data_IF_057690521741
#
_entry.id   IF_057690521741
#
_cell.length_a   1.000
_cell.length_b   1.000
_cell.length_c   1.000
_cell.angle_alpha   90.00
_cell.angle_beta   90.00
_cell.angle_gamma   90.00
#
_symmetry.space_group_name_H-M   'P 1'
#
loop_
_entity.id
_entity.type
_entity.pdbx_description
1 polymer ?
#
# COMPACT_ATOMS: atom_id res chain seq x y z
N UNK A 1 7.66 -4.32 12.31
CA UNK A 1 6.16 -4.07 11.27
C UNK A 1 5.47 -3.40 12.35
N UNK A 2 4.58 -2.18 11.24
CA UNK A 2 3.69 -0.99 11.94
C UNK A 2 3.15 -1.94 12.55
N UNK A 3 1.98 -3.04 12.20
CA UNK A 3 0.80 -3.64 13.05
C UNK A 3 1.52 -4.01 14.20
N UNK A 4 2.62 -5.01 14.38
CA UNK A 4 2.84 -5.06 15.98
C UNK A 4 3.45 -4.10 16.85
N UNK A 5 3.63 -2.93 16.30
CA UNK A 5 3.46 -1.71 17.06
C UNK A 5 2.30 -1.50 17.69
N UNK A 6 1.47 -1.09 16.57
CA UNK A 6 -0.47 -0.53 16.83
C UNK A 6 -1.03 -1.34 17.72
N UNK A 7 -0.86 -3.20 17.59
CA UNK A 7 -1.32 -4.01 18.36
C UNK A 7 -0.98 -3.74 19.96
N UNK A 8 0.18 -3.51 20.01
CA UNK A 8 0.62 -3.52 21.50
C UNK A 8 0.95 -2.31 22.18
N UNK A 9 0.75 -1.47 21.33
CA UNK A 9 0.29 0.25 21.89
C UNK A 9 -0.58 0.87 22.03
N UNK A 10 -1.77 -0.23 21.46
CA UNK A 10 -3.45 0.62 21.07
C UNK A 10 -4.39 -1.10 21.32
N UNK A 11 -4.15 -1.75 22.72
CA UNK A 11 -4.55 -3.36 22.62
C UNK A 11 -6.20 -2.83 21.95
N UNK A 12 -7.45 -1.52 22.30
CA UNK A 12 -8.25 -1.59 21.90
C UNK A 12 -8.89 -1.63 20.95
N UNK A 13 -7.60 -0.70 20.29
CA UNK A 13 -8.04 -0.40 18.69
C UNK A 13 -8.33 -2.17 17.69
N UNK A 14 -9.04 -2.63 17.41
CA UNK A 14 -9.25 -3.53 17.06
C UNK A 14 -8.86 -3.88 15.31
N UNK A 15 -8.42 -1.94 14.70
CA UNK A 15 -8.39 -2.26 13.34
C UNK A 15 -7.07 -2.93 12.27
N UNK A 16 -5.74 -2.83 13.42
CA UNK A 16 -4.53 -3.30 12.73
C UNK A 16 -4.61 -4.92 13.18
N UNK A 17 -5.28 -5.51 14.38
CA UNK A 17 -5.25 -7.12 14.45
C UNK A 17 -6.23 -7.53 13.03
N UNK A 18 -7.45 -6.66 12.70
CA UNK A 18 -8.25 -7.20 11.65
C UNK A 18 -7.48 -6.81 10.33
N UNK A 19 -6.38 -5.86 9.99
CA UNK A 19 -5.62 -5.84 9.16
C UNK A 19 -4.76 -6.70 8.59
N UNK A 20 -4.05 -7.31 10.01
CA UNK A 20 -2.99 -8.42 10.31
C UNK A 20 -3.50 -9.77 9.38
N UNK A 21 -4.75 -9.95 9.57
CA UNK A 21 -5.51 -10.75 9.62
C UNK A 21 -5.77 -11.01 8.25
N UNK A 22 -6.16 -10.31 7.82
CA UNK A 22 -6.11 -9.70 6.02
C UNK A 22 -5.55 -9.77 5.33
N UNK A 23 -4.00 -9.21 5.71
CA UNK A 23 -3.34 -8.88 4.96
C UNK A 23 -2.40 -10.47 4.89
N UNK A 24 -2.29 -11.40 6.02
CA UNK A 24 -1.62 -12.75 5.83
C UNK A 24 -2.53 -13.47 5.03
N UNK A 25 -3.57 -13.70 4.84
CA UNK A 25 -4.76 -14.30 4.07
C UNK A 25 -4.87 -13.88 2.50
N UNK A 26 -4.38 -12.66 2.62
CA UNK A 26 -4.53 -12.44 1.13
C UNK A 26 -3.07 -12.92 0.45
N UNK A 27 -1.97 -12.70 1.30
CA UNK A 27 -0.81 -13.12 0.98
C UNK A 27 -0.66 -14.91 0.27
N UNK A 28 -1.26 -15.23 1.81
CA UNK A 28 -1.27 -16.73 1.71
C UNK A 28 -2.01 -17.25 0.17
N UNK A 29 -2.99 -16.29 0.41
CA UNK A 29 -3.63 -16.72 -1.47
C UNK A 29 -2.69 -15.96 -2.71
N UNK A 30 -1.83 -15.28 -2.89
CA UNK A 30 -0.81 -15.24 -4.06
C UNK A 30 -1.87 -13.98 -4.32
N UNK A 31 -2.46 -13.07 -3.38
CA UNK A 31 -3.35 -11.69 -3.95
C UNK A 31 -1.62 -10.66 -4.12
N UNK A 32 -1.02 -10.63 -3.50
CA UNK A 32 -0.21 -9.81 -3.06
C UNK A 32 0.98 -9.79 -2.76
N UNK A 33 2.15 -8.94 -2.99
CA UNK A 33 3.63 -9.27 -3.28
C UNK A 33 4.19 -8.48 -2.46
N UNK A 34 4.86 -8.54 -0.96
CA UNK A 34 4.96 -7.34 -0.57
C UNK A 34 7.00 -7.55 -0.45
N UNK A 35 7.62 -5.78 -0.64
CA UNK A 35 8.88 -5.85 -0.37
C UNK A 35 9.49 -5.30 0.28
N UNK A 36 10.69 -5.05 1.07
CA UNK A 36 11.37 -5.15 2.37
C UNK A 36 12.54 -4.70 1.76
N UNK A 37 12.71 -3.48 2.51
CA UNK A 37 14.40 -3.35 2.56
C UNK A 37 15.06 -3.82 4.05
N UNK A 38 15.70 -4.21 3.77
CA UNK A 38 16.60 -4.99 5.23
C UNK A 38 17.64 -4.29 5.30
N UNK A 39 18.23 -3.13 6.73
CA UNK A 39 19.53 -3.18 6.76
C UNK A 39 19.97 -3.72 7.87
N UNK A 40 21.08 -4.46 8.50
CA UNK A 40 21.54 -4.98 9.47
C UNK A 40 20.68 -5.82 10.50
N UNK A 41 19.97 -6.68 9.46
CA UNK A 41 19.03 -7.55 9.69
C UNK A 41 17.23 -7.35 10.47
N UNK A 42 17.48 -5.46 10.07
CA UNK A 42 16.50 -4.87 10.59
C UNK A 42 15.36 -4.71 9.31
N UNK A 43 14.00 -4.62 8.86
CA UNK A 43 13.44 -4.42 8.20
C UNK A 43 13.08 -2.82 8.46
N UNK A 44 13.36 -2.08 7.95
CA UNK A 44 13.18 -0.59 7.94
C UNK A 44 12.45 0.15 6.57
N UNK A 45 12.53 -0.09 5.60
CA UNK A 45 11.17 0.39 4.74
C UNK A 45 10.39 -1.23 4.08
N UNK A 46 8.90 -0.98 3.77
CA UNK A 46 8.35 -2.17 3.32
C UNK A 46 7.08 -1.26 2.18
N UNK A 47 7.07 -2.06 1.16
CA UNK A 47 6.12 -2.04 0.19
C UNK A 47 5.24 -2.76 -0.48
N UNK A 48 3.91 -2.79 -0.57
CA UNK A 48 3.09 -4.07 -1.54
C UNK A 48 2.49 -3.82 -2.33
N UNK A 49 2.36 -4.59 -3.12
CA UNK A 49 1.79 -4.59 -4.54
C UNK A 49 0.35 -5.71 -4.44
N UNK A 50 -1.06 -5.31 -4.64
CA UNK A 50 -1.99 -5.94 -4.56
C UNK A 50 -1.92 -6.67 -5.87
N UNK A 51 -2.33 -7.37 -6.84
CA UNK A 51 -2.46 -7.96 -7.83
C UNK A 51 -3.56 -8.96 -7.92
N UNK A 52 -4.68 -9.01 -7.23
CA UNK A 52 -5.82 -9.58 -7.34
C UNK A 52 -7.05 -8.61 -6.89
N UNK A 53 -8.06 -8.54 -8.21
CA UNK A 53 -9.21 -7.65 -7.81
C UNK A 53 -10.31 -7.93 -6.27
N UNK A 54 -10.07 -8.87 -5.44
CA UNK A 54 -10.70 -9.44 -4.57
C UNK A 54 -10.31 -8.24 -3.44
N UNK A 55 -8.62 -8.33 -3.45
CA UNK A 55 -8.87 -7.48 -2.32
C UNK A 55 -8.39 -6.17 -2.42
N UNK A 56 -8.90 -5.31 -3.55
CA UNK A 56 -9.32 -3.62 -3.64
C UNK A 56 -10.86 -3.58 -4.37
N UNK A 57 -11.91 -3.98 -3.80
CA UNK A 57 -13.21 -4.07 -4.76
C UNK A 57 -13.27 -2.73 -5.59
N UNK A 58 -12.88 -1.14 -4.69
CA UNK A 58 -12.98 -0.19 -5.31
C UNK A 58 -12.63 0.08 -6.55
N UNK A 59 -11.51 -0.68 -7.07
CA UNK A 59 -10.38 -0.78 -8.23
C UNK A 59 -10.71 -2.14 -9.02
N UNK A 60 -11.71 -2.95 -8.79
CA UNK A 60 -12.08 -4.34 -9.69
C UNK A 60 -11.96 -3.74 -10.99
N UNK A 61 -12.79 -2.64 -11.72
CA UNK A 61 -12.48 -2.72 -12.98
C UNK A 61 -11.18 -2.35 -13.37
N UNK A 62 -10.32 -2.19 -12.99
CA UNK A 62 -8.75 -2.14 -13.87
C UNK A 62 -8.30 -3.14 -13.60
N UNK A 63 -8.38 -4.02 -12.80
CA UNK A 63 -7.36 -5.43 -12.61
C UNK A 63 -7.66 -6.16 -13.86
N UNK A 64 -6.86 -5.84 -14.94
CA UNK A 64 -7.17 -7.08 -15.99
C UNK A 64 -5.63 -7.80 -16.07
N UNK A 65 -4.60 -7.96 -15.04
CA UNK A 65 -3.82 -9.36 -15.16
C UNK A 65 -2.43 -8.28 -15.40
N UNK A 66 -2.60 -7.71 -15.84
CA UNK A 66 -1.23 -6.49 -15.84
C UNK A 66 -1.44 -4.97 -15.13
N UNK A 67 -1.94 -4.97 -13.85
CA UNK A 67 -1.96 -4.06 -13.05
C UNK A 67 -1.65 -4.65 -12.04
N UNK A 68 -0.99 -3.31 -11.13
CA UNK A 68 -0.81 -3.93 -9.39
C UNK A 68 -1.36 -2.41 -8.40
N UNK A 69 -1.83 -2.77 -7.44
CA UNK A 69 -2.29 -1.48 -7.06
C UNK A 69 -0.89 -1.31 -5.91
N UNK A 70 -0.67 -0.29 -5.94
CA UNK A 70 0.58 -0.43 -4.55
C UNK A 70 -0.16 0.62 -3.52
N UNK A 71 0.27 -0.19 -2.38
CA UNK A 71 -0.22 0.61 -1.02
C UNK A 71 0.99 0.30 0.43
N UNK A 72 0.66 0.02 1.29
CA UNK A 72 1.46 0.00 2.60
C UNK A 72 3.07 0.25 2.54
N UNK A 73 3.08 1.56 1.97
CA UNK A 73 4.49 2.14 1.70
C UNK A 73 4.94 3.35 3.34
N UNK A 74 6.17 2.56 3.59
CA UNK A 74 6.30 2.69 5.31
C UNK A 74 8.01 2.85 5.54
N UNK A 75 8.50 3.92 6.00
CA UNK A 75 9.84 3.80 6.25
C UNK A 75 10.04 4.12 7.61
N UNK A 76 10.71 3.02 8.39
CA UNK A 76 10.83 3.54 9.75
C UNK A 76 11.28 4.90 10.32
N UNK A 77 10.85 5.95 10.71
CA UNK A 77 11.90 7.14 11.31
C UNK A 77 12.89 7.36 11.10
N UNK A 78 13.61 6.74 11.71
CA UNK A 78 15.44 6.84 11.90
C UNK A 78 16.09 6.94 10.90
N UNK A 79 15.11 5.92 9.66
CA UNK A 79 15.96 5.42 8.37
C UNK A 79 15.10 6.53 7.24
N UNK A 80 14.06 7.37 7.60
CA UNK A 80 13.60 8.29 6.61
C UNK A 80 14.95 9.58 6.23
N UNK A 81 14.46 9.93 4.63
CA UNK A 81 14.72 10.86 4.09
C UNK A 81 16.81 10.31 3.67
N UNK A 82 16.78 9.28 3.91
CA UNK A 82 18.27 8.53 3.42
C UNK A 82 18.09 7.81 2.10
N UNK A 83 16.98 7.90 1.42
CA UNK A 83 16.88 7.57 -0.57
C UNK A 83 16.23 5.69 0.13
N UNK A 84 15.96 5.22 1.26
CA UNK A 84 15.92 3.86 1.12
C UNK A 84 14.38 3.29 0.55
N UNK A 85 13.88 4.14 0.78
CA UNK A 85 12.27 4.06 0.16
C UNK A 85 11.98 4.05 -1.68
N UNK A 86 13.29 4.57 -2.05
CA UNK A 86 13.72 5.38 -3.29
C UNK A 86 14.38 4.12 -4.06
N UNK A 87 15.08 3.19 -3.25
CA UNK A 87 16.16 2.05 -3.64
C UNK A 87 14.91 0.72 -3.75
N UNK A 88 13.91 0.98 -2.55
CA UNK A 88 12.80 -0.45 -2.19
C UNK A 88 11.70 0.14 -3.64
N UNK A 89 11.55 0.89 -3.98
CA UNK A 89 10.44 1.23 -5.31
C UNK A 89 10.70 1.13 -6.08
N UNK A 90 12.34 1.16 -6.83
CA UNK A 90 12.78 1.02 -7.88
C UNK A 90 12.98 -0.52 -7.81
N UNK A 91 13.21 -1.37 -6.66
CA UNK A 91 13.35 -2.57 -7.28
C UNK A 91 11.83 -3.68 -7.58
N UNK A 92 10.93 -2.87 -6.51
CA UNK A 92 9.62 -3.55 -6.75
C UNK A 92 8.88 -3.13 -8.30
N UNK A 93 9.39 -1.97 -8.68
CA UNK A 93 8.78 -1.91 -9.84
C UNK A 93 9.56 -2.44 -10.96
N UNK A 94 10.47 -2.61 -11.40
CA UNK A 94 11.33 -3.62 -12.19
C UNK A 94 11.69 -5.03 -11.80
N UNK A 95 10.83 -5.56 -10.31
CA UNK A 95 10.55 -7.00 -9.78
C UNK A 95 8.45 -6.92 -10.71
N UNK A 96 7.69 -5.67 -10.72
CA UNK A 96 6.71 -6.19 -11.20
C UNK A 96 6.71 -6.13 -12.67
N UNK A 97 7.67 -5.44 -13.31
CA UNK A 97 7.82 -5.34 -14.71
C UNK A 97 7.68 -6.63 -15.62
N UNK A 98 9.31 -7.20 -14.59
CA UNK A 98 10.03 -8.42 -15.04
C UNK A 98 8.75 -9.65 -15.17
N UNK A 99 7.86 -9.32 -14.22
CA UNK A 99 7.00 -10.19 -13.59
C UNK A 99 5.26 -10.10 -15.06
N UNK A 100 5.52 -8.95 -15.80
CA UNK A 100 4.83 -8.58 -16.93
C UNK A 100 3.56 -7.80 -16.34
N UNK A 101 3.56 -6.85 -15.64
CA UNK A 101 3.16 -5.62 -15.06
C UNK A 101 3.48 -4.46 -15.65
N UNK A 102 2.49 -3.82 -16.44
CA UNK A 102 2.74 -2.83 -17.20
C UNK A 102 1.65 -1.53 -16.50
N UNK A 103 1.33 -1.27 -15.91
CA UNK A 103 0.65 -0.50 -15.25
C UNK A 103 0.83 -0.88 -13.72
N UNK A 104 0.94 -0.04 -12.79
CA UNK A 104 0.96 0.84 -11.36
C UNK A 104 0.00 1.47 -11.03
N UNK A 105 -0.93 1.42 -9.70
CA UNK A 105 -1.77 2.15 -9.48
C UNK A 105 -2.21 2.83 -8.07
N UNK A 106 -2.03 3.63 -7.41
CA UNK A 106 -1.85 4.23 -5.93
C UNK A 106 -2.96 4.51 -5.67
N UNK A 107 -3.47 4.80 -4.31
CA UNK A 107 -4.82 5.57 -3.39
C UNK A 107 -3.53 6.98 -2.75
N UNK A 108 -3.75 8.15 -2.54
CA UNK A 108 -3.91 8.95 -1.33
C UNK A 108 -5.00 9.81 -1.34
N UNK A 109 -5.32 10.47 0.04
CA UNK A 109 -5.88 11.38 0.74
C UNK A 109 -5.86 12.39 -0.04
N UNK A 110 -6.84 13.17 -0.66
CA UNK A 110 -6.85 14.69 -0.86
C UNK A 110 -5.88 15.50 0.05
N UNK A 111 -5.61 15.46 0.93
CA UNK A 111 -5.05 15.59 2.85
C UNK A 111 -3.32 15.32 2.71
N UNK A 112 -3.30 14.98 2.00
CA UNK A 112 -1.57 14.18 1.93
C UNK A 112 -0.87 14.94 0.80
N UNK A 113 -0.83 16.14 0.91
CA UNK A 113 -0.19 17.11 0.19
C UNK A 113 1.87 16.05 -0.31
N UNK A 114 2.69 16.26 0.58
CA UNK A 114 3.58 15.88 0.91
C UNK A 114 3.76 14.19 0.18
N UNK A 115 2.85 13.20 0.22
CA UNK A 115 2.34 12.11 -0.48
C UNK A 115 2.05 12.23 -2.26
N UNK A 116 1.23 12.68 -2.34
CA UNK A 116 0.56 13.30 -3.60
C UNK A 116 1.97 14.05 -4.17
N UNK A 117 2.95 14.56 -3.89
CA UNK A 117 4.02 15.58 -4.74
C UNK A 117 5.16 14.67 -4.77
N UNK A 118 4.99 13.36 -3.76
CA UNK A 118 6.53 11.99 -3.82
C UNK A 118 5.76 11.37 -5.05
N UNK A 119 4.78 10.99 -5.07
CA UNK A 119 4.29 10.27 -6.25
C UNK A 119 4.07 10.58 -7.44
N UNK A 120 3.62 11.95 -7.39
CA UNK A 120 3.77 12.60 -8.94
C UNK A 120 5.25 12.75 -9.73
N UNK A 121 6.46 13.24 -8.62
CA UNK A 121 7.49 12.60 -8.69
C UNK A 121 8.34 11.47 -9.14
N UNK A 122 7.55 10.51 -8.67
CA UNK A 122 7.81 8.75 -9.52
C UNK A 122 6.75 8.47 -10.74
N UNK A 123 6.29 9.38 -10.92
CA UNK A 123 5.41 9.25 -12.26
C UNK A 123 4.14 9.18 -12.47
N UNK A 124 3.54 9.04 -11.40
CA UNK A 124 1.77 8.56 -11.16
C UNK A 124 1.23 10.24 -11.32
N UNK A 125 1.50 10.27 -12.61
CA UNK A 125 0.54 11.68 -13.06
C UNK A 125 -0.51 11.70 -13.85
N UNK A 126 -1.43 10.42 -13.72
CA UNK A 126 -2.40 10.34 -14.62
C UNK A 126 -3.02 10.13 -13.33
N UNK A 127 -4.34 10.89 -13.33
CA UNK A 127 -5.63 10.53 -12.57
C UNK A 127 -6.44 9.62 -13.36
N UNK A 128 -7.12 9.23 -12.47
CA UNK A 128 -8.08 7.66 -12.40
C UNK A 128 -9.38 8.05 -12.19
N UNK A 129 -9.56 8.16 -11.14
CA UNK A 129 -10.69 7.90 -9.97
C UNK A 129 -10.40 9.22 -8.80
N UNK A 130 -11.82 8.49 -7.99
CA UNK A 130 -11.87 9.55 -6.63
C UNK A 130 -12.92 8.19 -6.54
N UNK A 131 -12.88 7.07 -5.21
CA UNK A 131 -13.35 6.54 -4.97
C UNK A 131 -13.47 6.96 -2.77
N UNK A 132 -14.45 6.01 -2.31
CA UNK A 132 -14.29 6.01 -0.31
C UNK A 132 -14.06 4.52 -0.87
N UNK A 133 -12.54 4.72 0.55
CA UNK A 133 -11.86 3.11 0.94
C UNK A 133 -12.70 3.33 2.10
N UNK A 134 -12.69 1.83 2.49
CA UNK A 134 -13.19 1.67 4.18
C UNK A 134 -12.20 1.26 4.93
N UNK A 135 -11.33 1.97 5.59
CA UNK A 135 -11.00 1.76 6.90
C UNK A 135 -11.15 0.76 7.60
N UNK A 136 -10.24 0.14 8.38
CA UNK A 136 -10.43 -0.48 9.20
C UNK A 136 -11.04 0.02 11.02
N UNK A 137 -12.18 -0.51 11.38
CA UNK A 137 -12.48 0.01 12.59
C UNK A 137 -12.14 -0.22 13.90
N UNK A 138 -12.19 1.20 14.79
CA UNK A 138 -11.38 0.71 16.09
C UNK A 138 -12.18 0.13 17.27
N UNK A 139 -13.26 -0.49 16.93
CA UNK A 139 -13.81 -1.24 18.05
C UNK A 139 -15.37 -2.06 17.51
N UNK A 140 -15.73 -2.76 17.26
CA UNK A 140 -16.44 -4.11 17.07
C UNK A 140 -17.78 -3.37 17.08
N UNK A 141 -18.03 -2.33 18.07
CA UNK A 141 -19.61 -1.52 17.77
C UNK A 141 -19.56 -0.28 16.83
N UNK A 142 -18.44 -0.29 16.14
CA UNK A 142 -18.10 0.78 15.15
C UNK A 142 -18.04 0.12 13.63
N UNK A 143 -18.82 0.84 12.62
CA UNK A 143 -18.49 0.73 11.34
C UNK A 143 -16.99 1.37 10.98
N UNK A 144 -16.90 0.41 9.77
CA UNK A 144 -15.34 1.37 8.99
C UNK A 144 -15.59 2.63 8.71
N UNK A 145 -14.46 3.34 9.09
CA UNK A 145 -14.30 4.48 8.64
C UNK A 145 -14.53 4.70 6.99
N UNK A 146 -15.16 5.50 6.21
CA UNK A 146 -14.96 6.02 4.80
C UNK A 146 -14.36 6.69 4.71
N UNK A 147 -12.79 6.61 3.70
CA UNK A 147 -11.91 8.14 3.43
C UNK A 147 -12.21 8.14 2.26
N UNK A 148 -11.95 9.38 1.27
CA UNK A 148 -11.98 9.82 -0.06
C UNK A 148 -10.30 9.57 -0.44
N UNK A 149 -9.97 8.77 -1.55
CA UNK A 149 -8.89 8.90 -1.91
C UNK A 149 -9.16 9.45 -3.50
N UNK A 150 -8.15 9.60 -4.00
CA UNK A 150 -7.91 9.56 -5.49
C UNK A 150 -6.63 8.58 -5.73
N UNK A 151 -7.18 7.94 -6.68
CA UNK A 151 -5.90 7.33 -7.75
C UNK A 151 -5.33 7.52 -8.66
N UNK A 152 -4.45 7.44 -8.95
CA UNK A 152 -3.41 7.50 -9.64
C UNK A 152 -2.25 6.49 -10.26
N UNK A 153 -2.60 7.18 -11.63
CA UNK A 153 -1.58 5.41 -11.97
C UNK A 153 -0.17 6.16 -13.00
N UNK A 154 0.59 4.74 -13.09
CA UNK A 154 1.94 5.26 -14.27
C UNK A 154 1.68 3.95 -15.24
N UNK A 155 2.06 3.99 -16.40
CA UNK A 155 2.70 2.99 -17.06
C UNK A 155 4.19 2.30 -16.88
N UNK A 156 4.42 1.66 -16.79
CA UNK A 156 5.83 0.74 -17.07
C UNK A 156 6.64 0.22 -18.03
#
# INVERSE_FOLDING_TARGET
IKWDYEINNHPDDISWKEYKVKFIESAKKGHRISYYGILNNKIICEATAIINKEDVKELEEIFDGKTAYLCAFRTIKEEENKGYFGKLYRFMEDDLKSKGYNRLVLGVEPSEVRNIQIYFKKGFTNYLKSDFEEYGRTSIDKEPEKVLVNYYYKNI
#
